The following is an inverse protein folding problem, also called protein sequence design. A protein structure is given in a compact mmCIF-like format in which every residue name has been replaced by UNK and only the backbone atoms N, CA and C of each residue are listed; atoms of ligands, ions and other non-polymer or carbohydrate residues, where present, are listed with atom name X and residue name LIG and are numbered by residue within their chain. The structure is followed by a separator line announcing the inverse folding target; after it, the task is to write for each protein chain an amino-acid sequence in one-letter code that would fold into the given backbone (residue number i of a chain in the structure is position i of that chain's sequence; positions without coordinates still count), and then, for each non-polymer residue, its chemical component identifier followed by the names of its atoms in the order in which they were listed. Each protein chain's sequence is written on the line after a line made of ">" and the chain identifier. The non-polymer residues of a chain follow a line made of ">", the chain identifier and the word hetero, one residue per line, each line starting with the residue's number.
data_IF_544184325805
#
_entry.id   IF_544184325805
#
_cell.length_a   1.000
_cell.length_b   1.000
_cell.length_c   1.000
_cell.angle_alpha   90.00
_cell.angle_beta   90.00
_cell.angle_gamma   90.00
#
_symmetry.space_group_name_H-M   'P 1'
#
loop_
_entity.id
_entity.type
_entity.pdbx_description
1 polymer ?
#
# COMPACT_ATOMS: atom_id res chain seq x y z
N UNK A 1 3.66 20.37 2.77
CA UNK A 1 3.10 19.14 2.83
C UNK A 1 4.31 18.31 2.56
N UNK A 2 5.01 17.46 2.72
CA UNK A 2 6.15 16.34 2.44
C UNK A 2 5.69 15.26 1.18
N UNK A 3 6.08 15.53 -0.06
CA UNK A 3 6.19 14.03 -0.93
C UNK A 3 6.48 13.05 -0.77
N UNK A 4 8.08 13.60 -0.33
CA UNK A 4 9.47 12.15 -0.53
C UNK A 4 9.88 12.68 0.85
N UNK A 5 9.82 11.20 1.68
CA UNK A 5 10.68 11.19 2.39
C UNK A 5 11.62 10.55 2.45
N UNK A 6 13.23 10.93 2.40
CA UNK A 6 14.47 10.24 2.61
C UNK A 6 14.83 9.52 3.47
N UNK A 7 15.13 8.32 3.96
CA UNK A 7 16.05 7.66 5.04
C UNK A 7 16.95 7.28 4.39
N UNK A 8 18.21 7.68 5.48
CA UNK A 8 19.74 7.44 5.13
C UNK A 8 20.48 7.55 6.33
N UNK A 9 21.54 7.33 5.91
CA UNK A 9 22.80 8.06 7.43
C UNK A 9 23.47 8.90 7.32
N UNK A 10 23.42 9.63 7.62
CA UNK A 10 24.10 10.99 8.39
C UNK A 10 25.76 11.23 7.01
N UNK A 11 26.66 9.88 7.30
CA UNK A 11 27.37 9.69 6.78
C UNK A 11 27.81 9.77 4.99
N UNK A 12 26.33 9.51 4.56
CA UNK A 12 26.15 9.24 3.14
C UNK A 12 25.32 10.87 2.59
N UNK A 13 25.06 11.74 3.93
CA UNK A 13 24.68 13.04 3.49
C UNK A 13 24.84 13.58 2.30
N UNK A 14 26.63 14.07 1.55
CA UNK A 14 27.11 14.41 0.74
C UNK A 14 26.90 13.66 -0.51
N UNK A 15 26.48 12.69 -0.54
CA UNK A 15 25.89 11.58 -1.69
C UNK A 15 24.12 11.99 -2.17
N UNK A 16 23.53 11.52 -0.53
CA UNK A 16 21.75 11.57 -1.02
C UNK A 16 21.46 13.22 -0.59
N UNK A 17 22.22 14.39 -0.81
CA UNK A 17 22.13 15.77 -1.33
C UNK A 17 21.82 15.72 -2.89
N UNK A 18 22.53 15.13 -3.95
CA UNK A 18 22.57 15.65 -5.08
C UNK A 18 20.93 14.49 -5.49
N UNK A 19 20.91 13.05 -4.81
CA UNK A 19 19.37 12.71 -5.03
C UNK A 19 18.54 14.00 -4.77
N UNK A 20 18.25 14.15 -3.42
CA UNK A 20 17.20 15.32 -2.75
C UNK A 20 16.79 16.30 -3.53
N UNK A 21 18.23 17.56 -4.78
CA UNK A 21 18.07 18.39 -5.24
C UNK A 21 17.92 17.48 -6.58
N UNK A 22 18.07 16.35 -7.36
CA UNK A 22 17.37 16.06 -8.60
C UNK A 22 15.72 15.92 -8.40
N UNK A 23 15.47 15.15 -7.21
CA UNK A 23 14.24 15.16 -7.01
C UNK A 23 13.20 16.53 -6.91
N UNK A 24 14.04 17.36 -6.39
CA UNK A 24 13.40 18.92 -6.18
C UNK A 24 13.32 19.72 -7.49
N UNK A 25 13.84 18.94 -7.92
CA UNK A 25 14.49 19.46 -10.22
C UNK A 25 13.09 18.90 -10.53
N UNK A 26 12.47 17.97 -10.44
CA UNK A 26 11.55 17.42 -10.52
C UNK A 26 10.05 17.61 -10.28
N UNK A 27 10.11 18.61 -9.39
CA UNK A 27 8.81 19.31 -8.52
C UNK A 27 8.54 19.03 -7.26
N UNK A 28 9.10 17.60 -6.35
CA UNK A 28 8.93 17.29 -5.20
C UNK A 28 9.31 18.02 -4.07
N UNK A 29 8.13 17.95 -2.96
CA UNK A 29 8.42 18.31 -1.84
C UNK A 29 9.08 17.15 -0.97
N UNK A 30 10.93 17.75 -1.42
CA UNK A 30 11.93 16.49 -0.09
C UNK A 30 11.99 16.75 1.21
N UNK A 31 12.06 15.78 2.08
CA UNK A 31 12.25 15.90 3.39
C UNK A 31 13.04 15.21 3.55
N UNK A 32 14.55 15.28 4.26
CA UNK A 32 15.41 14.70 4.85
C UNK A 32 16.29 15.40 6.35
N UNK A 33 16.83 14.37 6.81
CA UNK A 33 16.94 15.49 8.55
C UNK A 33 18.32 16.15 8.14
N UNK A 34 19.27 16.55 7.34
CA UNK A 34 20.13 17.23 7.01
C UNK A 34 19.81 18.29 7.30
N UNK A 35 20.61 18.71 8.54
CA UNK A 35 20.80 20.27 9.23
C UNK A 35 20.38 20.24 10.45
N UNK A 36 19.67 19.31 11.11
CA UNK A 36 19.13 19.27 12.34
C UNK A 36 20.31 19.33 13.22
N UNK A 37 20.06 20.51 13.89
CA UNK A 37 20.75 20.62 15.16
C UNK A 37 21.36 19.69 16.60
N UNK A 38 21.80 19.30 17.09
CA UNK A 38 22.12 18.51 17.83
C UNK A 38 21.63 19.21 19.30
N UNK A 39 20.11 19.23 19.70
CA UNK A 39 19.16 19.42 20.82
C UNK A 39 18.06 20.12 20.59
N UNK A 40 18.01 20.12 19.04
CA UNK A 40 16.51 20.74 19.09
C UNK A 40 15.47 19.03 19.05
N UNK A 41 14.20 19.32 19.03
CA UNK A 41 13.20 17.90 18.80
C UNK A 41 13.32 17.41 17.69
N UNK A 42 14.41 16.56 17.79
CA UNK A 42 14.41 15.41 16.60
C UNK A 42 13.88 14.60 16.28
N UNK A 43 13.05 14.17 17.15
CA UNK A 43 12.36 13.09 16.85
C UNK A 43 10.57 13.12 16.59
N UNK A 44 10.46 14.43 16.99
CA UNK A 44 8.39 14.39 17.03
C UNK A 44 8.56 15.17 15.48
N UNK A 45 9.72 15.58 15.13
CA UNK A 45 9.24 16.61 13.00
C UNK A 45 9.90 15.29 12.10
N UNK A 46 10.40 14.28 12.82
CA UNK A 46 11.18 13.22 11.42
C UNK A 46 9.62 12.71 11.39
N UNK A 47 9.12 11.84 12.60
CA UNK A 47 7.94 10.85 12.31
C UNK A 47 6.80 11.67 11.83
N UNK A 48 6.22 12.99 12.04
CA UNK A 48 5.34 13.76 11.90
C UNK A 48 5.61 13.73 9.77
N UNK A 49 6.80 13.76 9.50
CA UNK A 49 7.11 14.03 8.21
C UNK A 49 7.46 12.64 7.26
N UNK A 50 8.23 11.45 7.81
CA UNK A 50 7.42 10.52 7.78
C UNK A 50 6.17 9.62 7.35
N UNK A 51 5.35 10.06 8.48
CA UNK A 51 4.00 9.42 8.24
C UNK A 51 3.48 10.26 7.26
N UNK A 52 3.56 12.08 7.18
CA UNK A 52 2.71 12.79 5.90
C UNK A 52 3.34 12.38 4.69
N UNK A 53 4.33 11.94 4.67
CA UNK A 53 4.81 11.77 2.99
C UNK A 53 3.96 10.33 2.58
N UNK A 54 4.39 10.73 0.84
CA UNK A 54 3.74 10.17 0.17
C UNK A 54 4.20 9.00 -0.20
N UNK A 55 5.83 9.20 -0.59
CA UNK A 55 6.63 8.41 -0.85
C UNK A 55 7.41 8.05 0.01
N UNK A 56 8.02 7.41 0.78
CA UNK A 56 9.35 6.57 1.70
C UNK A 56 10.56 6.11 0.60
N UNK A 57 11.87 7.16 0.66
CA UNK A 57 12.48 6.39 -0.20
C UNK A 57 14.07 5.65 0.81
N UNK A 58 14.52 4.52 0.81
CA UNK A 58 15.23 3.99 2.01
C UNK A 58 16.25 4.24 1.16
N UNK A 59 17.85 4.35 1.29
CA UNK A 59 18.97 4.45 0.84
C UNK A 59 19.63 3.62 1.49
N UNK A 60 19.85 2.36 0.62
CA UNK A 60 20.92 1.53 1.32
C UNK A 60 22.39 1.39 0.57
N UNK A 61 23.52 1.85 1.80
CA UNK A 61 24.52 2.00 1.86
C UNK A 61 25.25 1.32 2.26
N UNK A 62 26.88 1.04 2.47
CA UNK A 62 27.80 0.51 3.49
C UNK A 62 27.32 0.65 4.62
N UNK A 63 26.84 2.00 4.59
CA UNK A 63 26.72 2.44 6.86
C UNK A 63 25.45 2.10 7.04
N UNK A 64 24.17 2.12 6.05
CA UNK A 64 23.04 1.99 6.37
C UNK A 64 22.11 0.69 6.28
N UNK A 65 22.72 0.05 5.79
CA UNK A 65 21.91 -1.81 5.90
C UNK A 65 22.52 -1.97 7.13
N UNK A 66 23.11 -1.79 8.49
CA UNK A 66 23.26 -1.88 9.42
C UNK A 66 22.60 -0.95 9.92
N UNK A 67 21.67 -0.21 10.02
CA UNK A 67 21.18 0.89 10.96
C UNK A 67 20.17 0.94 11.10
N UNK A 68 19.73 0.47 12.48
CA UNK A 68 18.40 0.07 12.74
C UNK A 68 17.58 1.60 12.92
N UNK A 69 17.83 2.73 12.95
CA UNK A 69 16.59 3.83 12.43
C UNK A 69 16.60 3.75 11.05
N UNK A 70 17.26 4.03 10.01
CA UNK A 70 16.72 3.58 8.58
C UNK A 70 15.83 2.17 8.28
N UNK A 71 16.43 1.36 8.92
CA UNK A 71 15.37 -0.06 8.51
C UNK A 71 13.94 0.45 9.30
N UNK A 72 13.79 0.38 10.45
CA UNK A 72 12.89 1.44 10.82
C UNK A 72 12.03 2.35 9.98
N UNK A 73 12.50 3.21 9.69
CA UNK A 73 11.96 4.03 8.74
C UNK A 73 11.21 3.57 7.02
N UNK A 74 12.62 2.79 6.75
CA UNK A 74 12.08 1.91 5.41
C UNK A 74 11.23 0.82 5.91
N UNK A 75 11.02 0.34 6.77
CA UNK A 75 9.60 -0.70 7.16
C UNK A 75 8.27 -0.10 7.67
N UNK A 76 8.40 1.43 7.71
CA UNK A 76 7.07 2.37 8.00
C UNK A 76 6.84 2.47 6.43
N UNK A 77 7.69 2.55 5.73
CA UNK A 77 7.21 2.82 3.95
C UNK A 77 6.74 1.70 3.66
N UNK A 78 7.07 0.25 3.94
CA UNK A 78 7.25 -0.81 3.24
C UNK A 78 5.55 -1.27 3.88
N UNK A 79 5.36 -1.34 4.73
CA UNK A 79 3.94 -1.67 5.83
C UNK A 79 2.74 -0.66 4.97
N UNK A 80 3.07 0.30 4.35
CA UNK A 80 2.03 1.50 3.90
C UNK A 80 2.14 1.55 2.14
N UNK A 81 3.22 0.30 2.13
CA UNK A 81 2.87 0.38 0.41
C UNK A 81 3.64 1.12 -0.34
N UNK A 82 4.81 2.29 0.05
CA UNK A 82 5.34 3.70 -0.51
C UNK A 82 6.70 3.55 -0.76
N UNK A 83 6.89 1.98 -0.32
CA UNK A 83 8.45 2.36 -0.02
C UNK A 83 9.14 2.42 -1.63
N UNK A 84 10.61 3.06 -1.73
CA UNK A 84 10.68 2.66 -2.92
C UNK A 84 12.26 2.94 -2.80
N UNK A 85 13.07 1.56 -2.28
CA UNK A 85 14.43 1.24 -1.90
C UNK A 85 15.27 1.69 -3.02
N UNK A 86 16.50 2.29 -2.50
CA UNK A 86 17.58 2.80 -3.74
C UNK A 86 18.92 2.10 -3.27
N UNK A 87 19.76 1.82 -4.01
CA UNK A 87 21.24 1.51 -3.77
C UNK A 87 22.41 2.21 -4.29
N UNK A 88 23.17 3.04 -3.14
CA UNK A 88 23.80 3.89 -3.70
C UNK A 88 25.58 3.72 -3.55
N UNK A 89 25.82 2.55 -2.77
CA UNK A 89 27.28 1.45 -2.94
C UNK A 89 26.69 -0.13 -3.28
N UNK A 90 27.02 -1.09 -3.86
CA UNK A 90 27.19 -2.70 -4.20
C UNK A 90 27.01 -2.80 -2.70
N UNK A 91 25.59 -3.59 -2.08
CA UNK A 91 25.12 -3.82 -0.96
C UNK A 91 23.69 -4.28 -1.27
N UNK A 92 23.97 -5.76 -0.53
CA UNK A 92 22.70 -6.66 -0.17
C UNK A 92 21.54 -5.21 0.75
N UNK A 93 20.18 -5.19 0.37
CA UNK A 93 19.38 -4.88 1.21
C UNK A 93 19.23 -5.37 2.33
N UNK A 94 18.74 -4.98 3.59
CA UNK A 94 18.76 -5.87 4.75
C UNK A 94 17.70 -7.11 4.44
N UNK A 95 17.61 -7.91 5.27
CA UNK A 95 16.51 -8.78 5.57
C UNK A 95 15.47 -8.31 6.15
N UNK A 96 14.35 -8.71 4.89
CA UNK A 96 12.90 -7.88 5.04
C UNK A 96 13.20 -7.31 4.15
N UNK A 97 13.54 -6.70 3.37
CA UNK A 97 13.36 -5.85 2.19
C UNK A 97 13.90 -6.29 0.89
N UNK A 98 14.71 -7.66 0.82
CA UNK A 98 14.95 -8.41 -0.15
C UNK A 98 14.06 -8.68 -1.44
N UNK A 99 12.77 -8.79 -0.79
CA UNK A 99 11.80 -9.17 -2.09
C UNK A 99 10.98 -7.53 -2.79
N UNK A 100 12.05 -6.85 -2.07
CA UNK A 100 11.05 -5.37 -2.68
C UNK A 100 12.94 -4.71 -3.42
N UNK A 101 12.27 -4.87 -5.02
CA UNK A 101 13.70 -4.16 -5.75
C UNK A 101 13.72 -3.18 -5.34
N UNK A 102 15.26 -2.47 -5.18
CA UNK A 102 16.04 -1.20 -5.40
C UNK A 102 16.51 -1.14 -6.39
N UNK A 103 15.69 0.43 -7.06
CA UNK A 103 16.94 0.91 -7.85
C UNK A 103 18.35 1.40 -7.80
N UNK A 104 19.10 1.10 -8.84
CA UNK A 104 20.76 0.85 -8.81
C UNK A 104 21.02 2.01 -9.10
N UNK A 105 21.57 3.31 -8.30
CA UNK A 105 22.47 4.35 -8.27
C UNK A 105 23.64 4.23 -8.01
N UNK A 106 24.30 3.22 -7.95
CA UNK A 106 25.85 2.77 -7.45
C UNK A 106 26.37 3.78 -9.01
N UNK A 107 27.22 4.65 -7.73
CA UNK A 107 28.49 5.41 -8.82
C UNK A 107 27.39 6.96 -9.42
N UNK A 108 26.42 6.86 -9.36
CA UNK A 108 25.35 8.13 -10.16
C UNK A 108 26.01 9.18 -9.59
N UNK A 109 26.19 10.00 -10.04
CA UNK A 109 26.83 11.49 -10.10
C UNK A 109 25.56 12.89 -10.10
N UNK A 110 24.36 12.61 -10.50
CA UNK A 110 23.21 13.17 -10.56
C UNK A 110 23.08 13.98 -11.91
N UNK A 111 23.68 12.83 -12.74
CA UNK A 111 23.12 12.63 -14.15
C UNK A 111 21.49 12.62 -14.21
N UNK A 112 20.72 13.70 -14.33
CA UNK A 112 19.40 13.69 -14.45
C UNK A 112 18.49 12.58 -15.61
N UNK A 113 19.32 12.52 -16.75
CA UNK A 113 19.36 11.65 -18.18
C UNK A 113 20.01 10.26 -18.08
N UNK A 114 20.27 9.85 -16.80
CA UNK A 114 20.83 8.52 -16.66
C UNK A 114 19.14 7.36 -16.78
N UNK A 115 19.80 6.65 -17.72
CA UNK A 115 17.96 5.52 -17.50
C UNK A 115 17.88 5.16 -16.32
N UNK A 116 18.42 4.64 -15.45
CA UNK A 116 18.34 4.17 -14.03
C UNK A 116 17.75 5.36 -12.80
N UNK A 117 17.75 6.59 -13.01
CA UNK A 117 17.87 7.71 -12.92
C UNK A 117 15.99 8.10 -12.99
N UNK A 118 16.11 7.90 -14.50
CA UNK A 118 14.79 7.79 -14.81
C UNK A 118 13.54 6.75 -14.53
N UNK A 119 14.37 5.61 -14.01
CA UNK A 119 13.35 4.43 -13.76
C UNK A 119 13.29 4.93 -12.13
N UNK A 120 14.29 4.96 -11.28
CA UNK A 120 13.46 5.33 -10.25
C UNK A 120 12.93 6.52 -10.11
N UNK A 121 13.31 7.78 -10.67
CA UNK A 121 12.10 8.81 -11.16
C UNK A 121 10.82 8.60 -11.17
N UNK A 122 10.21 7.40 -12.28
CA UNK A 122 9.54 6.96 -12.61
C UNK A 122 8.48 6.36 -11.51
N UNK A 123 9.28 5.21 -10.86
CA UNK A 123 8.96 4.54 -9.29
C UNK A 123 8.49 5.49 -8.49
N UNK A 124 9.13 6.54 -8.16
CA UNK A 124 8.75 7.80 -7.34
C UNK A 124 7.47 8.57 -7.72
N UNK A 125 7.68 8.50 -8.74
CA UNK A 125 6.02 9.35 -9.24
C UNK A 125 5.02 8.52 -9.50
N UNK A 126 5.11 7.38 -9.91
CA UNK A 126 4.05 6.14 -9.51
C UNK A 126 3.76 6.56 -8.16
N UNK A 127 4.41 5.91 -7.34
CA UNK A 127 4.08 6.22 -5.97
C UNK A 127 3.37 7.01 -5.55
N UNK A 128 3.86 7.96 -5.19
CA UNK A 128 3.38 9.23 -5.21
C UNK A 128 1.95 10.08 -5.63
N UNK A 129 2.21 9.58 -6.84
CA UNK A 129 0.20 9.04 -7.44
C UNK A 129 -0.82 7.94 -7.18
N UNK A 130 -0.13 7.51 -6.28
CA UNK A 130 -0.72 6.11 -5.92
C UNK A 130 -1.43 5.20 -7.57
N UNK A 131 -0.18 4.91 -8.00
CA UNK A 131 -0.45 4.68 -9.53
C UNK A 131 -0.03 3.06 -9.29
N UNK A 132 -0.22 2.45 -10.33
CA UNK A 132 0.75 0.80 -10.74
C UNK A 132 2.31 1.27 -10.94
N UNK A 133 3.25 1.55 -10.04
CA UNK A 133 4.62 1.25 -10.58
C UNK A 133 4.94 0.44 -11.73
N UNK A 134 5.35 1.08 -13.20
CA UNK A 134 5.46 0.73 -14.49
C UNK A 134 6.56 -0.12 -14.17
N UNK A 135 6.18 -1.64 -14.51
CA UNK A 135 7.37 -2.41 -14.70
C UNK A 135 8.43 -2.04 -15.92
N UNK A 136 9.64 -1.44 -15.56
CA UNK A 136 10.29 -1.75 -16.23
C UNK A 136 11.07 -2.69 -17.36
N UNK A 137 10.23 -2.40 -18.40
CA UNK A 137 10.49 -3.86 -19.29
C UNK A 137 11.46 -4.51 -19.46
N UNK A 138 11.88 -6.18 -19.10
CA UNK A 138 12.82 -6.95 -19.08
C UNK A 138 13.26 -6.11 -20.18
N UNK A 139 15.11 -6.04 -20.01
CA UNK A 139 16.01 -5.29 -21.05
C UNK A 139 15.29 -6.50 -22.54
N UNK A 140 14.93 -4.87 -23.18
CA UNK A 140 14.51 -5.38 -24.68
C UNK A 140 15.13 -6.30 -25.19
N UNK A 141 15.19 -7.47 -26.33
CA UNK A 141 16.11 -8.09 -26.99
C UNK A 141 16.27 -6.86 -27.83
N UNK A 142 17.50 -6.58 -28.10
CA UNK A 142 18.46 -6.14 -29.05
C UNK A 142 17.21 -6.69 -30.20
N UNK A 143 16.81 -5.80 -31.19
CA UNK A 143 16.33 -6.47 -31.92
C UNK A 143 17.37 -7.23 -33.20
N UNK A 144 16.66 -8.63 -33.10
CA UNK A 144 17.92 -9.43 -34.00
C UNK A 144 18.58 -8.40 -34.97
N UNK A 145 19.53 -8.47 -35.19
CA UNK A 145 20.09 -7.83 -36.66
C UNK A 145 19.34 -8.45 -37.69
N UNK A 146 19.26 -7.52 -38.77
CA UNK A 146 18.22 -8.15 -39.89
C UNK A 146 19.10 -8.91 -40.44
N UNK A 147 18.09 -10.58 -40.55
CA UNK A 147 18.88 -11.87 -40.94
C UNK A 147 18.99 -11.76 -42.26
N UNK A 148 20.86 -11.97 -42.21
CA UNK A 148 21.72 -12.39 -43.50
C UNK A 148 20.72 -12.92 -44.83
N UNK A 149 20.83 -12.06 -45.98
CA UNK A 149 20.25 -12.75 -46.75
C UNK A 149 20.78 -14.12 -47.02
N UNK A 150 19.59 -14.95 -47.54
CA UNK A 150 20.43 -16.41 -47.64
C UNK A 150 21.66 -16.63 -48.91
N UNK A 151 22.64 -16.91 -48.79
CA UNK A 151 23.67 -17.14 -49.50
C UNK A 151 22.94 -18.09 -50.76
N UNK A 152 23.63 -17.54 -51.96
CA UNK A 152 23.01 -18.09 -53.01
C UNK A 152 23.89 -19.50 -53.74
N UNK A 153 23.90 -20.44 -53.03
CA UNK A 153 24.72 -21.39 -54.03
C UNK A 153 24.31 -22.09 -55.04
N UNK A 154 24.91 -21.87 -56.27
CA UNK A 154 25.23 -22.79 -57.34
C UNK A 154 23.96 -24.07 -57.41
N UNK A 155 22.99 -24.23 -58.54
CA UNK A 155 21.87 -25.46 -58.53
C UNK A 155 23.27 -26.14 -59.55
N UNK A 156 23.30 -27.47 -59.07
CA UNK A 156 22.45 -28.87 -59.60
C UNK A 156 21.88 -29.62 -59.04
N UNK A 157 20.94 -30.11 -59.90
CA UNK A 157 20.24 -30.57 -61.52
C UNK A 157 19.98 -32.28 -61.15
N UNK A 158 18.73 -31.96 -61.36
CA UNK A 158 18.29 -33.64 -61.69
C UNK A 158 16.43 -33.05 -61.77
N UNK A 159 16.01 -33.49 -63.18
CA UNK A 159 14.51 -33.85 -63.73
C UNK A 159 14.59 -35.36 -63.59
N UNK A 160 12.88 -35.55 -62.74
CA UNK A 160 12.22 -36.44 -63.06
C UNK A 160 11.01 -35.59 -63.75
N UNK A 161 10.48 -35.82 -64.47
CA UNK A 161 9.04 -35.69 -64.88
C UNK A 161 7.93 -36.64 -64.65
N UNK A 162 6.58 -35.55 -64.57
CA UNK A 162 5.27 -36.73 -64.64
C UNK A 162 3.80 -36.18 -64.79
N UNK A 163 3.37 -35.25 -65.73
CA UNK A 163 1.93 -35.64 -66.16
C UNK A 163 1.11 -34.62 -65.31
N UNK A 164 0.14 -33.69 -66.16
CA UNK A 164 -1.42 -33.65 -66.17
C UNK A 164 -2.15 -33.57 -65.39
N UNK A 165 -2.76 -32.11 -65.32
CA UNK A 165 -4.46 -31.88 -65.62
C UNK A 165 -4.24 -30.47 -65.57
N UNK A 166 -4.41 -29.18 -66.74
CA UNK A 166 -6.02 -29.44 -67.13
C UNK A 166 -7.06 -28.65 -66.41
N UNK A 167 -6.72 -27.53 -66.15
CA UNK A 167 -7.33 -26.37 -67.39
C UNK A 167 -8.92 -26.61 -67.39
N UNK A 168 -10.05 -25.93 -67.04
CA UNK A 168 -10.25 -24.22 -67.57
C UNK A 168 -11.33 -23.29 -67.19
N UNK A 169 -11.10 -22.60 -66.66
CA UNK A 169 -11.52 -21.30 -67.27
C UNK A 169 -13.20 -20.64 -67.04
N UNK A 170 -13.18 -19.40 -66.12
CA UNK A 170 -13.43 -18.10 -66.93
C UNK A 170 -14.38 -17.88 -67.60
N UNK A 171 -15.65 -16.75 -66.72
CA UNK A 171 -15.70 -15.54 -67.63
C UNK A 171 -17.40 -15.22 -67.58
N UNK A 172 -17.69 -14.44 -68.02
CA UNK A 172 -17.67 -12.84 -67.48
C UNK A 172 -18.16 -12.14 -67.10
N UNK A 173 -17.91 -10.79 -66.36
CA UNK A 173 -18.86 -9.50 -65.79
C UNK A 173 -19.80 -9.04 -66.93
N UNK A 174 -20.90 -8.29 -66.91
CA UNK A 174 -20.85 -6.84 -68.18
C UNK A 174 -22.20 -6.98 -67.18
N UNK A 175 -22.72 -5.43 -66.19
CA UNK A 175 -22.81 -4.02 -66.27
C UNK A 175 -24.42 -4.18 -66.38
N UNK A 176 -24.90 -2.52 -65.99
CA UNK A 176 -25.97 -1.91 -66.41
C UNK A 176 -27.08 -1.94 -64.78
N UNK A 177 -27.02 -0.77 -64.47
CA UNK A 177 -27.43 -0.01 -63.18
C UNK A 177 -28.69 0.19 -63.18
N UNK A 178 -29.07 1.40 -62.29
CA UNK A 178 -29.75 1.33 -60.83
C UNK A 178 -31.22 1.83 -61.26
N UNK A 179 -31.94 1.40 -59.75
CA UNK A 179 -33.61 2.24 -59.28
C UNK A 179 -34.64 0.90 -59.64
N UNK A 180 -35.49 0.66 -58.36
CA UNK A 180 -36.59 1.86 -57.99
C UNK A 180 -37.18 1.10 -57.58
N UNK A 181 -37.70 1.80 -56.16
CA UNK A 181 -39.05 1.37 -55.53
C UNK A 181 -40.22 0.25 -55.46
N UNK A 182 -40.67 -0.64 -55.28
CA UNK A 182 -41.51 -1.26 -55.23
C UNK A 182 -42.66 -2.05 -53.55
N UNK A 183 -43.30 -1.15 -53.65
CA UNK A 183 -43.77 -1.37 -52.11
C UNK A 183 -45.06 -3.03 -52.34
N UNK A 184 -44.53 -3.50 -51.02
CA UNK A 184 -45.10 -5.23 -51.13
C UNK A 184 -46.52 -5.14 -50.91
N UNK A 185 -47.67 -5.01 -51.43
CA UNK A 185 -48.82 -4.28 -50.75
C UNK A 185 -49.05 -6.15 -50.18
N UNK A 186 -49.57 -6.31 -48.63
CA UNK A 186 -50.24 -7.73 -48.59
C UNK A 186 -51.59 -7.44 -48.49
N UNK A 187 -52.03 -8.46 -49.65
CA UNK A 187 -53.51 -8.59 -49.07
C UNK A 187 -54.63 -9.35 -48.29
N UNK A 188 -55.43 -8.62 -47.30
CA UNK A 188 -56.03 -8.88 -46.15
C UNK A 188 -56.95 -9.81 -46.90
N UNK A 189 -57.70 -11.00 -46.88
CA UNK A 189 -58.73 -11.97 -46.70
C UNK A 189 -59.40 -11.71 -45.41
N UNK A 190 -60.99 -11.04 -45.47
CA UNK A 190 -61.98 -11.01 -44.04
C UNK A 190 -62.07 -12.20 -43.66
N UNK A 191 -62.24 -13.11 -42.79
CA UNK A 191 -62.94 -13.58 -42.16
C UNK A 191 -63.94 -13.64 -41.17
N UNK A 192 -65.12 -14.61 -41.36
CA UNK A 192 -66.11 -13.65 -40.50
C UNK A 192 -66.02 -13.97 -39.03
N UNK A 193 -67.00 -12.93 -38.51
CA UNK A 193 -67.03 -13.66 -36.99
C UNK A 193 -67.56 -14.82 -35.70
N UNK A 194 -66.58 -15.12 -35.50
CA UNK A 194 -66.43 -15.95 -33.93
C UNK A 194 -67.08 -15.15 -32.78
N UNK A 195 -67.30 -15.96 -31.59
CA UNK A 195 -68.33 -15.27 -30.87
C UNK A 195 -67.65 -14.09 -29.92
N UNK A 196 -67.81 -13.20 -29.65
CA UNK A 196 -66.91 -12.48 -28.54
C UNK A 196 -66.35 -13.22 -27.32
N UNK A 197 -64.84 -12.45 -27.63
CA UNK A 197 -64.07 -12.75 -26.30
C UNK A 197 -64.21 -11.75 -25.19
N UNK A 198 -63.99 -12.39 -24.02
CA UNK A 198 -64.47 -11.56 -22.69
C UNK A 198 -63.14 -10.13 -22.99
N UNK A 199 -63.91 -9.37 -22.50
CA UNK A 199 -63.26 -8.01 -22.39
C UNK A 199 -61.70 -8.30 -21.88
N UNK A 200 -60.49 -7.53 -22.35
CA UNK A 200 -59.41 -7.87 -21.49
C UNK A 200 -59.80 -7.38 -20.02
N UNK A 201 -59.13 -8.52 -19.33
CA UNK A 201 -59.30 -7.95 -17.46
C UNK A 201 -58.35 -6.78 -17.19
N UNK A 202 -59.25 -5.95 -16.62
CA UNK A 202 -58.55 -4.88 -15.82
C UNK A 202 -56.83 -5.30 -15.06
N UNK A 203 -55.99 -4.63 -15.47
CA UNK A 203 -55.11 -4.82 -14.31
C UNK A 203 -54.94 -5.02 -13.48
N UNK A 204 -55.32 -5.63 -12.71
CA UNK A 204 -55.40 -6.36 -11.05
C UNK A 204 -54.90 -4.49 -10.53
N UNK A 205 -55.10 -4.27 -9.48
CA UNK A 205 -54.51 -3.06 -8.63
C UNK A 205 -53.19 -3.67 -8.00
N UNK A 206 -52.16 -2.57 -7.79
CA UNK A 206 -51.01 -2.92 -7.33
C UNK A 206 -50.71 -3.81 -6.28
N UNK A 207 -50.55 -5.24 -5.97
CA UNK A 207 -50.42 -5.80 -4.75
C UNK A 207 -50.27 -5.28 -3.74
N UNK A 208 -50.56 -5.37 -3.14
CA UNK A 208 -50.22 -4.33 -1.06
C UNK A 208 -48.96 -5.08 -1.41
N UNK A 209 -47.79 -4.03 -0.91
CA UNK A 209 -47.03 -4.28 -1.03
C UNK A 209 -46.45 -5.83 0.25
N UNK A 210 -45.37 -6.71 0.08
CA UNK A 210 -45.18 -7.52 0.86
C UNK A 210 -45.57 -7.20 2.35
N UNK A 211 -46.10 -8.01 3.29
CA UNK A 211 -45.55 -7.46 4.57
C UNK A 211 -43.82 -7.44 5.23
N UNK A 212 -43.83 -6.33 5.63
CA UNK A 212 -42.28 -6.08 5.88
C UNK A 212 -41.88 -7.42 7.06
N UNK A 213 -41.02 -8.39 6.97
CA UNK A 213 -40.65 -9.51 7.74
C UNK A 213 -39.90 -8.71 8.73
N UNK A 214 -40.06 -8.93 10.14
CA UNK A 214 -39.41 -8.63 11.35
C UNK A 214 -37.47 -8.21 11.42
N UNK A 215 -37.16 -10.01 10.41
CA UNK A 215 -35.45 -9.51 10.02
C UNK A 215 -35.21 -8.30 8.77
N UNK A 216 -36.58 -8.15 8.23
CA UNK A 216 -35.80 -6.85 7.14
C UNK A 216 -36.30 -5.81 8.12
N UNK A 217 -37.15 -5.61 8.69
CA UNK A 217 -37.33 -4.24 9.98
C UNK A 217 -36.35 -3.99 10.34
N UNK A 218 -35.67 -5.11 11.19
CA UNK A 218 -34.49 -5.32 12.12
C UNK A 218 -33.41 -4.69 11.53
N UNK A 219 -32.83 -4.87 9.95
CA UNK A 219 -32.12 -4.71 9.18
C UNK A 219 -31.84 -3.27 8.70
N UNK A 220 -33.51 -2.74 8.49
CA UNK A 220 -33.52 -1.49 7.56
C UNK A 220 -33.01 -0.49 8.92
N UNK A 221 -33.50 -1.01 10.62
CA UNK A 221 -33.32 0.21 11.46
C UNK A 221 -31.84 -0.01 12.08
N UNK A 222 -31.17 -0.68 11.66
CA UNK A 222 -29.93 -1.29 11.30
C UNK A 222 -29.12 -0.41 10.71
N UNK A 223 -29.55 0.00 9.33
CA UNK A 223 -28.76 0.52 8.39
C UNK A 223 -29.54 1.74 8.66
N UNK A 224 -29.93 2.18 9.35
CA UNK A 224 -30.67 3.81 9.23
C UNK A 224 -30.43 4.27 10.71
N UNK A 225 -29.55 3.25 11.57
CA UNK A 225 -28.69 3.60 12.92
C UNK A 225 -27.44 3.79 12.67
N UNK A 226 -26.76 3.43 11.62
CA UNK A 226 -25.38 2.72 11.28
C UNK A 226 -25.19 4.32 10.22
N UNK A 227 -26.19 4.51 9.63
CA UNK A 227 -26.10 5.28 8.11
C UNK A 227 -24.64 5.30 7.20
N UNK A 228 -24.37 4.56 7.17
CA UNK A 228 -23.18 3.89 6.68
C UNK A 228 -23.12 3.25 4.99
N UNK A 229 -22.40 3.72 3.85
CA UNK A 229 -22.95 3.31 3.06
C UNK A 229 -22.93 1.62 2.92
N UNK A 230 -22.01 1.07 3.56
CA UNK A 230 -21.83 -0.39 3.84
C UNK A 230 -22.92 -1.13 4.51
N UNK A 231 -23.60 -0.45 5.38
CA UNK A 231 -25.07 -1.12 5.52
C UNK A 231 -25.91 -0.63 5.15
N UNK A 232 -26.22 0.30 4.39
CA UNK A 232 -27.22 0.11 3.15
C UNK A 232 -27.18 -0.80 1.81
N UNK A 233 -25.88 -0.39 1.73
CA UNK A 233 -25.36 -2.12 0.80
C UNK A 233 -25.74 -3.28 1.20
N UNK A 234 -25.51 -3.37 2.40
CA UNK A 234 -25.34 -4.65 2.90
C UNK A 234 -27.37 -5.09 3.12
N UNK A 235 -28.18 -4.90 3.14
CA UNK A 235 -29.42 -4.18 3.08
C UNK A 235 -29.96 -4.45 1.75
N UNK A 236 -29.40 -3.75 1.01
CA UNK A 236 -29.99 -4.60 -0.62
C UNK A 236 -29.35 -5.86 -1.27
N UNK A 237 -27.84 -6.38 -0.81
CA UNK A 237 -27.62 -7.48 -0.93
C UNK A 237 -28.84 -8.49 -0.39
N UNK A 238 -29.06 -8.44 1.07
CA UNK A 238 -29.96 -8.83 1.87
C UNK A 238 -31.32 -9.17 1.51
N UNK A 239 -31.70 -8.09 0.61
CA UNK A 239 -33.48 -7.84 0.47
C UNK A 239 -33.28 -7.11 -0.76
N UNK A 240 -33.15 -7.76 -1.77
CA UNK A 240 -32.97 -6.91 -3.75
C UNK A 240 -33.90 -6.55 -3.74
N UNK A 241 -35.15 -7.24 -3.80
CA UNK A 241 -36.33 -6.88 -3.61
C UNK A 241 -37.38 -6.46 -2.70
N UNK A 242 -36.23 -6.06 -1.56
CA UNK A 242 -37.21 -5.71 -0.24
C UNK A 242 -38.32 -4.29 0.21
N UNK A 243 -38.58 -3.92 1.05
CA UNK A 243 -39.74 -2.63 0.49
C UNK A 243 -39.33 -1.48 0.61
N UNK A 244 -37.52 -1.60 1.40
CA UNK A 244 -36.86 -0.45 1.07
C UNK A 244 -36.00 -0.01 0.60
N UNK A 245 -35.68 -0.72 -0.83
CA UNK A 245 -34.75 -0.66 -1.97
C UNK A 245 -34.79 0.61 -2.89
N UNK A 246 -36.07 1.18 -2.89
CA UNK A 246 -35.69 2.67 -3.47
C UNK A 246 -35.10 3.66 -2.60
N UNK A 247 -35.86 3.20 -0.84
CA UNK A 247 -35.50 4.86 -0.14
C UNK A 247 -33.79 4.30 -0.15
N UNK A 248 -33.30 3.29 -0.09
CA UNK A 248 -31.77 3.10 0.16
C UNK A 248 -31.25 3.58 -1.16
N UNK A 249 -31.62 3.27 -2.27
CA UNK A 249 -31.09 3.80 -3.37
C UNK A 249 -30.62 5.35 -3.49
N UNK A 250 -32.40 5.99 -2.95
CA UNK A 250 -31.98 7.53 -2.74
C UNK A 250 -31.07 7.90 -1.71
N UNK A 251 -30.76 7.30 -0.40
CA UNK A 251 -30.05 7.49 0.24
C UNK A 251 -28.72 7.50 0.22
N UNK A 252 -28.44 6.49 -1.23
CA UNK A 252 -27.10 6.28 -1.63
C UNK A 252 -26.04 7.11 -2.31
N UNK A 253 -27.36 8.06 -3.08
CA UNK A 253 -27.27 9.18 -3.83
C UNK A 253 -26.88 10.33 -2.76
N UNK A 254 -26.64 10.34 -1.61
CA UNK A 254 -26.82 11.54 -0.68
C UNK A 254 -25.53 11.22 0.39
N UNK A 255 -24.49 10.16 -0.10
CA UNK A 255 -23.92 9.71 0.81
C UNK A 255 -22.59 10.85 -0.08
N UNK A 256 -21.95 11.09 1.36
CA UNK A 256 -21.24 12.19 2.24
C UNK A 256 -19.79 11.84 2.28
N UNK A 257 -18.64 12.20 2.26
CA UNK A 257 -16.96 11.22 3.00
C UNK A 257 -17.05 12.58 4.50
N UNK A 258 -17.50 11.63 5.70
CA UNK A 258 -16.90 12.37 6.36
C UNK A 258 -15.82 11.95 7.48
N UNK A 259 -15.07 12.90 7.58
CA UNK A 259 -13.33 12.44 7.99
C UNK A 259 -13.85 12.14 9.66
N UNK A 260 -13.90 11.23 10.08
CA UNK A 260 -13.70 10.79 11.68
C UNK A 260 -12.60 10.79 12.43
N UNK A 261 -12.52 11.14 13.94
CA UNK A 261 -10.83 10.84 14.37
C UNK A 261 -11.75 9.53 15.11
N UNK A 262 -10.78 8.70 15.07
CA UNK A 262 -10.71 7.35 15.65
C UNK A 262 -9.40 6.98 16.38
N UNK A 263 -9.66 6.40 17.41
CA UNK A 263 -8.30 5.91 18.27
C UNK A 263 -8.43 4.59 18.00
N UNK A 264 -6.96 4.24 17.79
CA UNK A 264 -6.75 2.35 17.31
C UNK A 264 -5.70 2.13 18.13
N UNK A 265 -5.19 0.74 18.94
CA UNK A 265 -4.25 0.56 19.09
C UNK A 265 -2.78 0.71 18.07
N UNK A 266 -1.96 0.99 18.43
CA UNK A 266 -0.85 1.62 17.71
C UNK A 266 0.34 0.32 17.32
N UNK A 267 1.49 0.59 17.02
CA UNK A 267 2.40 -0.53 16.62
C UNK A 267 3.29 -0.91 18.09
N UNK A 268 3.55 -1.56 19.14
CA UNK A 268 4.08 -1.86 19.70
C UNK A 268 5.70 -1.56 19.57
N UNK A 269 6.22 -1.31 20.68
CA UNK A 269 7.70 -1.33 20.88
C UNK A 269 7.64 -2.74 21.67
N UNK A 270 8.08 -3.89 20.99
CA UNK A 270 8.13 -5.07 22.01
C UNK A 270 9.64 -5.40 21.91
N UNK A 271 10.04 -6.14 23.25
CA UNK A 271 10.91 -6.80 23.09
C UNK A 271 12.54 -6.30 23.66
N UNK A 272 12.22 -4.43 23.90
CA UNK A 272 13.71 -3.64 23.98
C UNK A 272 14.42 -4.28 25.45
N UNK A 273 15.57 -4.07 25.50
CA UNK A 273 16.50 -4.12 26.17
C UNK A 273 16.48 -3.37 27.19
N UNK A 274 16.44 -3.11 28.26
CA UNK A 274 16.80 -2.14 29.95
C UNK A 274 17.90 -3.13 30.52
N UNK A 275 18.77 -2.19 30.57
CA UNK A 275 19.53 -2.72 31.88
C UNK A 275 19.53 -1.83 33.65
N UNK A 276 19.44 -2.53 34.22
CA UNK A 276 19.24 -1.61 35.43
C UNK A 276 20.30 -2.52 36.51
N UNK A 277 21.06 -1.74 37.57
CA UNK A 277 22.19 -1.82 37.89
C UNK A 277 22.39 -1.08 39.65
N UNK A 278 22.66 -2.20 40.92
CA UNK A 278 22.36 -2.47 41.64
C UNK A 278 24.05 -2.82 42.51
N UNK A 279 23.96 -2.04 43.32
CA UNK A 279 25.55 -2.73 44.23
C UNK A 279 25.01 -2.38 45.70
N UNK A 280 26.31 -3.48 46.11
CA UNK A 280 26.45 -3.37 47.62
C UNK A 280 27.05 -1.89 48.45
N UNK A 281 27.84 -1.02 47.94
CA UNK A 281 28.29 -0.50 48.44
C UNK A 281 27.46 0.71 49.27
N UNK A 282 26.35 0.72 49.25
CA UNK A 282 25.59 1.41 50.14
C UNK A 282 24.93 0.42 51.51
N UNK A 283 25.83 -0.66 51.42
CA UNK A 283 25.22 -1.94 52.66
C UNK A 283 24.19 -2.56 52.23
N UNK A 284 23.67 -2.47 50.82
CA UNK A 284 22.68 -3.52 50.29
C UNK A 284 23.25 -5.22 50.50
N UNK A 285 22.47 -6.30 50.83
CA UNK A 285 23.20 -7.66 50.39
C UNK A 285 22.64 -7.74 49.01
N UNK A 286 23.00 -8.65 48.19
CA UNK A 286 23.46 -8.66 46.73
C UNK A 286 21.96 -9.06 46.04
N UNK A 287 21.03 -9.65 47.09
CA UNK A 287 19.39 -9.60 46.93
C UNK A 287 18.95 -8.45 46.60
N UNK A 288 19.42 -7.40 47.80
CA UNK A 288 18.69 -5.97 47.51
C UNK A 288 19.15 -5.20 46.52
N UNK A 289 20.54 -5.36 46.12
CA UNK A 289 21.42 -4.84 44.61
C UNK A 289 20.64 -4.90 43.42
N UNK A 290 20.04 -6.55 43.31
CA UNK A 290 19.27 -7.19 42.19
C UNK A 290 17.90 -6.59 42.19
N UNK A 291 16.87 -6.46 43.42
CA UNK A 291 15.77 -6.04 43.25
C UNK A 291 15.77 -4.87 42.58
N UNK A 292 16.41 -3.62 43.99
CA UNK A 292 16.79 -2.35 43.31
C UNK A 292 16.99 -2.70 41.78
N UNK A 293 18.21 -3.05 41.32
CA UNK A 293 18.08 -3.11 39.55
C UNK A 293 16.70 -3.19 39.06
N UNK A 294 16.16 -3.95 39.13
CA UNK A 294 15.19 -4.62 38.77
C UNK A 294 14.03 -3.59 38.25
N UNK A 295 13.93 -2.96 39.88
CA UNK A 295 12.86 -1.63 39.90
C UNK A 295 13.48 -0.49 39.13
N UNK A 296 14.65 -0.59 38.82
CA UNK A 296 15.22 1.20 38.30
C UNK A 296 14.96 0.62 36.60
N UNK A 297 14.57 -0.95 36.43
CA UNK A 297 14.20 -1.23 34.83
C UNK A 297 13.21 -0.75 34.62
N UNK A 298 12.33 -1.52 35.83
CA UNK A 298 10.61 -1.51 35.61
C UNK A 298 10.34 0.29 35.56
N UNK A 299 10.98 1.21 36.37
CA UNK A 299 10.86 2.54 36.40
C UNK A 299 11.40 3.68 35.23
N UNK A 300 12.55 2.82 34.28
CA UNK A 300 12.65 3.25 33.36
C UNK A 300 11.85 2.79 32.25
N UNK A 301 10.94 1.74 32.17
CA UNK A 301 10.04 1.30 31.17
C UNK A 301 9.06 1.98 31.04
N UNK A 302 8.63 2.32 32.34
CA UNK A 302 7.17 3.24 32.79
C UNK A 302 7.61 4.91 32.32
N UNK A 303 8.67 5.21 32.86
CA UNK A 303 8.80 6.51 32.16
C UNK A 303 9.20 6.67 30.45
N UNK A 304 9.92 5.55 30.32
CA UNK A 304 10.15 5.56 28.48
C UNK A 304 8.63 5.27 27.63
N UNK A 305 7.83 4.31 28.42
CA UNK A 305 6.25 4.61 27.84
C UNK A 305 5.71 5.61 27.60
N UNK A 306 5.84 6.50 28.81
CA UNK A 306 4.85 7.46 28.88
C UNK A 306 5.73 8.57 28.14
N UNK A 307 7.01 8.47 27.92
CA UNK A 307 7.41 9.84 27.04
C UNK A 307 7.39 9.73 25.90
N UNK A 308 7.29 8.29 25.13
CA UNK A 308 6.13 7.83 24.08
C UNK A 308 5.05 8.32 23.60
N UNK A 309 4.11 8.23 24.33
CA UNK A 309 2.81 8.40 24.59
C UNK A 309 2.94 10.04 24.53
N UNK A 310 3.62 11.01 25.21
CA UNK A 310 3.08 12.11 25.95
C UNK A 310 3.89 12.87 24.22
N UNK A 311 4.72 12.45 24.61
CA UNK A 311 5.36 13.56 22.96
C UNK A 311 4.90 13.06 21.65
N UNK A 312 4.47 11.55 21.52
CA UNK A 312 3.56 11.03 20.22
C UNK A 312 2.04 12.32 20.21
N UNK A 313 1.30 12.74 21.34
CA UNK A 313 0.09 12.92 21.56
C UNK A 313 -0.64 11.41 21.42
N UNK A 314 -0.06 10.45 21.33
CA UNK A 314 -1.15 9.27 21.60
C UNK A 314 -1.29 9.48 22.92
N UNK A 315 -1.94 8.19 23.10
CA UNK A 315 -3.19 7.96 24.77
C UNK A 315 -2.79 6.76 25.03
N UNK A 316 -3.71 6.38 26.34
CA UNK A 316 -3.19 4.78 27.20
C UNK A 316 -2.11 4.08 26.70
N UNK A 317 -1.04 4.98 27.71
CA UNK A 317 0.19 4.22 27.22
C UNK A 317 0.19 2.85 28.45
N UNK A 318 0.36 1.35 27.97
CA UNK A 318 0.77 0.27 28.45
C UNK A 318 1.86 -0.30 28.80
N UNK A 319 2.68 -0.71 29.47
CA UNK A 319 3.67 -1.61 29.23
C UNK A 319 4.20 -2.61 30.23
N UNK A 320 4.84 -3.57 30.06
CA UNK A 320 5.25 -4.48 30.37
C UNK A 320 6.57 -4.92 30.57
N UNK A 321 7.20 -5.58 31.47
CA UNK A 321 8.98 -5.68 31.98
C UNK A 321 8.82 -7.42 32.02
N UNK A 322 9.24 -7.76 31.56
CA UNK A 322 9.50 -9.79 31.62
C UNK A 322 10.84 -9.73 32.46
N UNK A 323 10.28 -10.38 33.71
CA UNK A 323 11.24 -10.95 35.18
C UNK A 323 12.47 -11.77 34.20
N UNK A 324 13.69 -11.56 34.94
CA UNK A 324 14.60 -12.48 34.68
C UNK A 324 15.59 -12.09 36.07
N UNK A 325 16.74 -13.40 35.98
CA UNK A 325 17.38 -13.35 37.23
C UNK A 325 18.57 -12.54 36.90
N UNK A 326 18.78 -12.30 37.87
CA UNK A 326 20.38 -10.97 37.68
C UNK A 326 21.50 -11.79 37.52
N UNK A 327 22.72 -10.92 37.13
CA UNK A 327 23.65 -10.99 36.35
C UNK A 327 24.49 -10.17 38.33
N UNK A 328 25.18 -10.97 39.01
CA UNK A 328 25.90 -10.00 40.13
C UNK A 328 27.37 -10.67 40.11
N UNK A 329 28.75 -9.79 39.89
CA UNK A 329 29.24 -10.11 40.20
C UNK A 329 30.15 -9.28 41.13
N UNK A 330 30.67 -9.78 41.86
CA UNK A 330 32.23 -9.41 42.73
C UNK A 330 33.72 -9.02 42.36
N UNK A 331 33.80 -7.66 41.60
CA UNK A 331 35.05 -7.20 41.33
C UNK A 331 36.10 -7.38 42.64
N UNK A 332 35.26 -7.51 43.71
CA UNK A 332 36.54 -7.18 45.04
C UNK A 332 35.57 -7.85 46.13
N UNK A 333 36.43 -7.98 47.14
CA UNK A 333 35.86 -8.62 48.35
C UNK A 333 34.54 -7.35 49.35
N UNK A 334 34.64 -6.30 48.55
CA UNK A 334 33.57 -5.37 48.91
C UNK A 334 32.19 -4.95 48.53
N UNK A 335 32.59 -4.70 47.72
CA UNK A 335 31.33 -4.70 46.43
C UNK A 335 31.04 -5.81 45.74
N UNK A 336 29.94 -5.93 45.69
CA UNK A 336 28.78 -6.96 44.68
C UNK A 336 28.12 -6.09 43.58
N UNK A 337 28.05 -5.85 42.31
CA UNK A 337 27.50 -5.49 41.45
C UNK A 337 26.05 -6.35 40.61
N UNK A 338 25.17 -5.99 40.68
CA UNK A 338 24.16 -7.00 40.00
C UNK A 338 23.76 -6.33 38.78
N UNK A 339 23.56 -6.55 38.01
CA UNK A 339 23.35 -6.26 36.52
C UNK A 339 21.45 -6.76 36.42
N UNK A 340 20.59 -6.15 36.38
CA UNK A 340 19.43 -6.53 35.39
C UNK A 340 18.82 -5.81 33.74
N UNK A 341 19.25 -6.87 33.23
CA UNK A 341 19.18 -7.15 31.67
C UNK A 341 17.64 -7.72 31.27
N UNK A 342 16.85 -6.43 31.38
CA UNK A 342 15.09 -7.46 31.35
C UNK A 342 14.64 -6.45 29.90
N UNK A 343 13.70 -7.35 29.22
CA UNK A 343 13.30 -6.86 27.88
C UNK A 343 12.15 -6.54 28.67
N UNK A 344 11.61 -5.13 28.39
CA UNK A 344 10.17 -4.14 27.92
C UNK A 344 9.42 -4.26 26.90
N UNK A 345 8.10 -4.40 26.97
CA UNK A 345 7.30 -3.93 25.61
C UNK A 345 6.49 -2.57 26.00
N UNK A 346 5.82 -1.74 25.08
CA UNK A 346 5.02 -0.55 25.39
C UNK A 346 4.19 -0.57 24.27
N UNK A 347 2.95 -0.13 24.71
CA UNK A 347 1.56 -0.54 24.12
C UNK A 347 1.05 1.34 24.15
N UNK A 348 0.30 1.04 23.27
CA UNK A 348 -0.56 3.10 23.21
C UNK A 348 -1.59 3.01 22.00
N UNK A 349 -2.46 3.77 22.36
CA UNK A 349 -3.02 4.01 21.04
C UNK A 349 -2.73 5.40 20.31
N UNK A 350 -2.79 5.06 18.77
CA UNK A 350 -3.04 6.24 17.96
C UNK A 350 -4.15 6.76 17.18
N UNK A 351 -4.03 7.74 17.11
CA UNK A 351 -5.32 8.97 15.92
C UNK A 351 -5.23 8.55 14.82
N UNK A 352 -5.87 7.80 14.61
CA UNK A 352 -6.59 7.56 13.42
C UNK A 352 -7.71 8.35 12.67
N UNK A 353 -6.77 8.62 11.25
CA UNK A 353 -8.47 9.35 10.46
C UNK A 353 -8.95 8.69 9.76
N UNK A 354 -10.33 8.20 9.71
CA UNK A 354 -11.14 7.36 9.25
C UNK A 354 -12.37 8.10 8.16
N UNK A 355 -12.27 7.89 6.81
CA UNK A 355 -13.03 8.54 6.12
C UNK A 355 -13.99 7.51 5.83
N UNK A 356 -14.86 8.30 6.61
CA UNK A 356 -16.71 7.13 6.43
C UNK A 356 -17.53 8.13 6.03
N UNK A 357 -18.11 6.85 4.65
CA UNK A 357 -19.13 7.62 4.09
C UNK A 357 -20.66 7.59 4.53
N UNK A 358 -20.46 8.48 5.33
CA UNK A 358 -22.21 8.44 6.15
C UNK A 358 -23.28 9.52 4.61
N UNK A 359 -24.28 8.71 4.90
CA UNK A 359 -25.21 8.61 3.46
C UNK A 359 -27.02 8.70 4.48
N UNK A 360 -27.75 9.98 4.10
CA UNK A 360 -28.58 10.24 4.71
C UNK A 360 -28.78 11.64 5.84
#
# INVERSE_FOLDING_TARGET
>A
MTDVFISYKKEDAGRVMRLVEALRAEGFVVWWDHGIAAGSEWDRSIHQELYAAKVVVAVWSKASVGAPWVKEEALVGKNRGILVPVKIDEVEPPLGFMMIQAANLVDWQGDRSDPRWLGFLNAVGAVSRNEPVPRMDAPQRRPDPPAAPPATGPKRGLAIASTLFGALLIGLAAMWGPTLIGQRTATSQPSSPGPAAPAPAQPAPPAAPPPISPSEQALWDKAMAEKTRSAFQSYLLAYPNGAYVQRVRDILLTCRTETSEVWKEGPAVANQMLRGVGDTSGGMTPIQACDKAKNDVRAMAKNLCHTIVHNGGFRNPRWTVQDKDCDCESPNSRVTICKADLPYSCLWDMKYTERLEICG
#
